data_IF_968435523835
#
_entry.id   IF_968435523835
#
_cell.length_a   1.000
_cell.length_b   1.000
_cell.length_c   1.000
_cell.angle_alpha   90.00
_cell.angle_beta   90.00
_cell.angle_gamma   90.00
#
_symmetry.space_group_name_H-M   'P 1'
#
loop_
_entity.id
_entity.type
_entity.pdbx_description
1 polymer ?
#
# COMPACT_ATOMS: atom_id res chain seq x y z
N UNK A 1 33.24 25.76 -41.21
CA UNK A 1 31.68 25.84 -40.79
C UNK A 1 31.21 24.55 -40.56
N UNK A 2 30.07 24.78 -39.65
CA UNK A 2 29.22 23.67 -39.41
C UNK A 2 29.90 22.18 -38.51
N UNK A 3 30.04 22.79 -36.81
CA UNK A 3 29.61 21.62 -36.09
C UNK A 3 29.25 22.08 -34.49
N UNK A 4 28.28 23.02 -34.85
CA UNK A 4 27.38 23.33 -33.44
C UNK A 4 25.86 22.78 -33.88
N UNK A 5 25.47 21.83 -33.42
CA UNK A 5 23.79 21.62 -33.63
C UNK A 5 23.75 20.13 -32.85
N UNK A 6 24.27 19.51 -32.06
CA UNK A 6 24.00 17.99 -31.72
C UNK A 6 23.79 18.35 -29.68
N UNK A 7 24.59 19.04 -28.99
CA UNK A 7 24.27 18.94 -27.81
C UNK A 7 23.14 19.57 -27.05
N UNK A 8 22.12 19.92 -27.69
CA UNK A 8 20.95 20.85 -26.97
C UNK A 8 19.93 19.64 -26.80
N UNK A 9 19.98 18.41 -27.45
CA UNK A 9 18.46 17.66 -27.73
C UNK A 9 19.04 16.60 -26.40
N UNK A 10 20.36 16.54 -25.63
CA UNK A 10 20.36 15.41 -24.57
C UNK A 10 20.32 16.32 -23.02
N UNK A 11 20.09 17.18 -23.29
CA UNK A 11 20.49 18.33 -21.49
C UNK A 11 18.80 18.13 -21.29
N UNK A 12 17.67 18.28 -22.43
CA UNK A 12 16.06 18.45 -21.95
C UNK A 12 15.98 17.18 -21.81
N UNK A 13 16.28 16.01 -21.93
CA UNK A 13 15.55 14.71 -21.39
C UNK A 13 15.68 14.73 -20.52
N UNK A 14 16.86 14.76 -19.62
CA UNK A 14 17.38 14.62 -18.25
C UNK A 14 16.66 15.55 -16.84
N UNK A 15 16.21 16.67 -17.66
CA UNK A 15 15.68 17.76 -16.36
C UNK A 15 14.57 17.12 -16.08
N UNK A 16 13.52 16.29 -16.94
CA UNK A 16 11.80 16.22 -16.91
C UNK A 16 11.92 14.77 -16.29
N UNK A 17 13.20 13.93 -16.30
CA UNK A 17 12.91 12.63 -15.04
C UNK A 17 13.29 12.98 -13.53
N UNK A 18 14.17 13.82 -13.55
CA UNK A 18 15.04 14.27 -12.46
C UNK A 18 13.47 15.14 -11.31
N UNK A 19 12.90 16.20 -11.74
CA UNK A 19 11.10 16.38 -11.18
C UNK A 19 10.40 15.32 -10.67
N UNK A 20 10.14 14.35 -11.45
CA UNK A 20 9.41 13.60 -10.56
C UNK A 20 9.43 12.64 -9.55
N UNK A 21 10.62 12.39 -8.75
CA UNK A 21 10.81 11.62 -7.54
C UNK A 21 10.66 12.76 -6.24
N UNK A 22 9.50 13.27 -5.84
CA UNK A 22 8.70 13.62 -4.80
C UNK A 22 7.75 12.62 -4.82
N UNK A 23 7.64 12.09 -3.20
CA UNK A 23 6.63 11.34 -3.17
C UNK A 23 5.43 12.03 -2.91
N UNK A 24 4.85 12.91 -3.28
CA UNK A 24 3.60 13.78 -2.66
C UNK A 24 2.28 13.40 -3.25
N UNK A 25 2.26 11.81 -3.31
CA UNK A 25 1.20 11.32 -3.24
C UNK A 25 0.34 10.97 -2.43
N UNK A 26 -0.03 11.71 -0.97
CA UNK A 26 -0.74 11.36 -0.16
C UNK A 26 -1.63 12.73 0.40
N UNK A 27 -1.22 13.55 0.42
CA UNK A 27 -1.29 15.12 0.89
C UNK A 27 -1.30 16.27 -0.73
N UNK A 28 -1.30 15.50 -1.35
CA UNK A 28 -2.20 15.85 -2.87
C UNK A 28 -3.37 15.54 -3.30
N UNK A 29 -3.76 14.60 -3.04
CA UNK A 29 -5.01 14.42 -2.84
C UNK A 29 -6.32 14.73 -1.67
N UNK A 30 -6.00 14.82 -1.35
CA UNK A 30 -6.72 15.61 0.46
C UNK A 30 -7.03 17.18 0.02
N UNK A 31 -5.24 17.99 -0.54
CA UNK A 31 -5.67 19.15 -0.93
C UNK A 31 -6.56 19.61 -2.12
N UNK A 32 -6.33 18.69 -3.10
CA UNK A 32 -7.13 18.60 -4.35
C UNK A 32 -8.86 18.66 -4.28
N UNK A 33 -9.28 17.55 -3.59
CA UNK A 33 -10.38 17.62 -2.83
C UNK A 33 -11.00 18.63 -2.12
N UNK A 34 -10.24 19.36 -1.28
CA UNK A 34 -10.73 20.24 -0.63
C UNK A 34 -10.52 21.73 -1.74
N UNK A 35 -9.79 21.77 -2.95
CA UNK A 35 -10.17 23.04 -3.83
C UNK A 35 -11.53 22.79 -4.55
N UNK A 36 -11.67 21.45 -5.25
CA UNK A 36 -12.71 21.19 -5.69
C UNK A 36 -13.91 21.65 -4.80
N UNK A 37 -14.28 21.32 -3.56
CA UNK A 37 -15.21 21.06 -2.66
C UNK A 37 -15.60 23.01 -2.18
N UNK A 38 -14.61 23.80 -2.26
CA UNK A 38 -14.17 25.33 -2.08
C UNK A 38 -14.58 25.41 -3.80
N UNK A 39 -14.72 24.80 -4.58
CA UNK A 39 -15.15 25.88 -6.29
C UNK A 39 -16.83 25.37 -6.25
N UNK A 40 -17.28 24.09 -5.65
CA UNK A 40 -18.34 23.27 -6.06
C UNK A 40 -19.40 24.12 -5.19
N UNK A 41 -18.92 24.55 -3.91
CA UNK A 41 -19.54 25.14 -2.73
C UNK A 41 -20.06 26.59 -2.56
N UNK A 42 -18.88 27.16 -3.53
CA UNK A 42 -19.92 28.85 -4.09
C UNK A 42 -20.65 28.88 -4.61
N UNK A 43 -21.54 29.96 -4.10
CA UNK A 43 -23.01 30.40 -3.92
C UNK A 43 -22.90 30.49 -5.36
N UNK A 44 -22.26 31.05 -6.24
CA UNK A 44 -22.42 31.58 -7.90
C UNK A 44 -22.17 29.91 -8.64
N UNK A 45 -22.45 29.29 -8.45
CA UNK A 45 -22.32 27.45 -8.92
C UNK A 45 -23.16 26.83 -8.28
N UNK A 46 -24.30 27.19 -7.12
CA UNK A 46 -25.41 26.63 -6.54
C UNK A 46 -26.09 26.20 -7.93
N UNK A 47 -26.71 26.63 -8.63
CA UNK A 47 -27.60 26.52 -9.78
C UNK A 47 -26.94 25.54 -10.90
N UNK A 48 -26.17 25.05 -11.05
CA UNK A 48 -25.18 24.62 -11.83
C UNK A 48 -24.83 23.09 -11.48
N UNK A 49 -24.75 23.29 -10.01
CA UNK A 49 -24.54 22.20 -9.18
C UNK A 49 -26.38 21.34 -9.06
N UNK A 50 -27.31 21.67 -8.97
CA UNK A 50 -28.04 21.71 -8.99
C UNK A 50 -28.78 20.96 -10.23
N UNK A 51 -28.72 21.92 -11.25
CA UNK A 51 -28.55 21.19 -13.13
C UNK A 51 -28.01 20.07 -13.12
N UNK A 52 -26.93 19.94 -13.07
CA UNK A 52 -25.85 18.83 -12.74
C UNK A 52 -26.69 17.29 -12.01
N UNK A 53 -26.80 17.80 -10.92
CA UNK A 53 -27.99 17.13 -9.89
C UNK A 53 -28.97 16.07 -10.39
N UNK A 54 -29.53 16.74 -11.11
CA UNK A 54 -31.08 16.59 -11.87
C UNK A 54 -30.52 15.53 -13.03
N UNK A 55 -29.78 16.39 -13.99
CA UNK A 55 -29.50 15.50 -14.93
C UNK A 55 -28.91 13.88 -15.03
N UNK A 56 -27.77 13.95 -13.61
CA UNK A 56 -27.50 12.68 -13.23
C UNK A 56 -28.39 11.71 -12.39
N UNK A 57 -29.28 12.35 -12.36
CA UNK A 57 -30.80 11.56 -11.56
C UNK A 57 -30.34 11.35 -9.89
N UNK A 58 -30.00 11.73 -9.44
CA UNK A 58 -29.22 11.93 -8.42
C UNK A 58 -29.85 12.77 -7.22
N UNK A 59 -30.35 14.17 -7.52
CA UNK A 59 -31.75 14.60 -7.12
C UNK A 59 -32.60 15.39 -8.00
N UNK A 60 -33.78 15.79 -7.20
CA UNK A 60 -34.88 16.65 -7.77
C UNK A 60 -35.07 17.83 -7.60
N UNK A 61 -35.12 18.61 -8.86
CA UNK A 61 -35.52 20.28 -7.98
C UNK A 61 -36.54 20.97 -7.15
N UNK A 62 -35.91 21.60 -6.27
CA UNK A 62 -36.94 22.23 -5.83
C UNK A 62 -37.68 23.72 -6.60
N UNK A 63 -39.16 23.58 -6.61
CA UNK A 63 -39.62 24.49 -7.51
C UNK A 63 -40.16 25.95 -7.11
N UNK A 64 -39.35 26.71 -7.38
CA UNK A 64 -39.51 27.80 -7.02
C UNK A 64 -38.31 28.25 -5.81
N UNK A 65 -37.56 27.61 -5.06
CA UNK A 65 -35.80 27.52 -4.46
C UNK A 65 -34.88 27.58 -4.96
N UNK A 66 -34.10 28.60 -6.00
CA UNK A 66 -33.20 27.98 -6.93
C UNK A 66 -31.65 27.84 -5.46
N UNK A 67 -30.88 26.68 -5.87
CA UNK A 67 -30.26 26.33 -5.29
C UNK A 67 -30.37 25.11 -3.73
N UNK A 68 -31.67 24.57 -4.13
CA UNK A 68 -32.27 23.75 -3.16
C UNK A 68 -32.32 22.46 -4.18
N UNK A 69 -32.45 20.98 -3.58
CA UNK A 69 -32.43 19.72 -4.14
C UNK A 69 -32.94 18.47 -3.13
N UNK A 70 -33.47 17.52 -3.83
CA UNK A 70 -34.33 16.95 -2.89
C UNK A 70 -33.36 15.62 -3.61
N UNK A 71 -32.64 15.27 -2.59
CA UNK A 71 -30.86 14.31 -3.03
C UNK A 71 -32.02 12.91 -2.78
N UNK A 72 -31.55 11.51 -3.42
CA UNK A 72 -31.89 10.05 -3.30
C UNK A 72 -33.21 9.76 -3.69
N UNK A 73 -33.40 8.41 -4.03
CA UNK A 73 -35.00 7.72 -4.25
C UNK A 73 -36.03 8.48 -3.49
N UNK A 74 -36.09 8.82 -2.00
CA UNK A 74 -36.86 8.61 -0.90
C UNK A 74 -37.50 10.37 -1.32
N UNK A 75 -36.46 11.10 -1.38
CA UNK A 75 -36.71 12.74 -1.83
C UNK A 75 -38.08 13.29 -0.91
N UNK A 76 -37.33 13.25 0.52
CA UNK A 76 -38.61 13.48 2.06
C UNK A 76 -37.58 14.77 2.28
N UNK A 77 -36.80 15.27 2.34
CA UNK A 77 -36.37 16.62 2.65
C UNK A 77 -35.46 17.76 1.25
N UNK A 78 -36.02 18.45 1.82
CA UNK A 78 -35.12 19.71 0.96
C UNK A 78 -33.78 19.98 1.90
N UNK A 79 -32.26 19.98 1.10
CA UNK A 79 -31.00 20.49 1.59
C UNK A 79 -30.58 21.67 0.33
N UNK A 80 -30.26 22.52 1.15
CA UNK A 80 -28.89 23.54 0.11
C UNK A 80 -27.56 22.73 -0.14
N UNK A 81 -27.24 23.41 -1.38
CA UNK A 81 -25.94 22.36 -1.58
C UNK A 81 -24.50 22.21 -0.57
N UNK A 82 -24.65 23.19 0.36
CA UNK A 82 -23.87 22.54 1.63
C UNK A 82 -24.12 21.26 2.16
N UNK A 83 -25.63 21.28 2.76
CA UNK A 83 -26.25 20.25 3.51
C UNK A 83 -25.93 18.98 2.66
N UNK A 84 -26.23 19.38 1.10
CA UNK A 84 -25.86 17.95 0.46
C UNK A 84 -24.63 17.60 0.07
N UNK A 85 -23.71 18.17 0.21
CA UNK A 85 -21.99 18.08 0.27
C UNK A 85 -21.88 17.16 1.77
N UNK A 86 -22.22 17.79 2.93
CA UNK A 86 -21.97 17.01 4.37
C UNK A 86 -22.69 15.31 4.31
N UNK A 87 -23.90 15.44 3.78
CA UNK A 87 -25.02 14.43 4.03
C UNK A 87 -24.85 13.01 2.47
N UNK A 88 -24.45 13.72 1.64
CA UNK A 88 -23.93 12.91 0.24
C UNK A 88 -22.85 12.89 -0.12
N UNK A 89 -21.24 13.05 0.63
CA UNK A 89 -20.15 13.52 -0.05
C UNK A 89 -19.49 12.63 -1.23
N UNK A 90 -19.96 11.44 -1.89
CA UNK A 90 -19.92 10.56 -2.74
C UNK A 90 -20.97 11.48 -4.04
N UNK A 91 -21.80 11.27 -3.99
CA UNK A 91 -22.98 11.90 -4.85
C UNK A 91 -22.50 13.40 -5.46
N UNK A 92 -22.44 13.89 -4.10
CA UNK A 92 -22.06 15.60 -4.33
C UNK A 92 -20.48 15.66 -5.41
N UNK A 93 -19.42 14.82 -5.29
CA UNK A 93 -18.28 14.58 -5.66
C UNK A 93 -18.56 14.36 -6.98
N UNK A 94 -19.38 12.87 -7.43
CA UNK A 94 -19.49 12.76 -8.62
C UNK A 94 -20.18 14.31 -9.60
N UNK A 95 -20.75 14.72 -8.82
CA UNK A 95 -21.41 15.98 -9.68
C UNK A 95 -20.76 17.04 -9.88
N UNK A 96 -19.81 17.51 -8.60
CA UNK A 96 -18.96 18.66 -9.08
C UNK A 96 -18.06 17.96 -9.91
N UNK A 97 -17.59 16.56 -10.18
CA UNK A 97 -16.92 16.32 -11.04
C UNK A 97 -17.51 16.76 -12.62
N UNK A 98 -18.46 16.04 -12.49
CA UNK A 98 -19.26 16.53 -13.99
C UNK A 98 -19.80 18.37 -14.35
N UNK A 99 -19.38 18.56 -13.87
CA UNK A 99 -19.79 20.47 -13.56
C UNK A 99 -18.72 20.65 -13.94
N UNK A 100 -17.29 20.12 -13.25
CA UNK A 100 -15.98 21.24 -13.43
C UNK A 100 -15.43 20.16 -15.09
N UNK A 101 -16.02 19.00 -15.48
CA UNK A 101 -15.98 18.67 -17.10
C UNK A 101 -16.70 19.80 -17.89
N UNK A 102 -17.94 19.99 -17.74
CA UNK A 102 -18.68 20.46 -18.24
C UNK A 102 -18.02 22.20 -18.58
N UNK A 103 -17.59 22.52 -17.91
CA UNK A 103 -16.62 23.99 -17.87
C UNK A 103 -15.66 23.80 -18.72
N UNK A 104 -14.61 22.80 -18.92
CA UNK A 104 -13.38 22.79 -19.88
C UNK A 104 -13.34 22.02 -21.22
N UNK A 105 -14.83 21.77 -21.21
CA UNK A 105 -15.32 21.51 -22.45
C UNK A 105 -16.15 22.92 -23.37
N UNK A 106 -16.24 23.54 -22.58
CA UNK A 106 -16.51 25.11 -23.41
C UNK A 106 -15.40 25.25 -23.99
N UNK A 107 -15.40 25.47 -25.37
CA UNK A 107 -14.39 26.09 -26.62
C UNK A 107 -14.46 27.25 -26.04
N UNK A 108 -12.67 27.37 -25.49
CA UNK A 108 -12.03 29.18 -25.54
C UNK A 108 -12.85 29.96 -26.86
N UNK A 109 -12.92 30.75 -26.07
CA UNK A 109 -13.03 32.20 -27.03
C UNK A 109 -12.21 31.97 -28.13
N UNK A 110 -12.34 31.86 -29.46
CA UNK A 110 -11.67 31.56 -30.94
C UNK A 110 -10.37 32.66 -30.70
N UNK A 111 -9.66 32.24 -30.42
CA UNK A 111 -8.08 33.16 -29.90
C UNK A 111 -8.21 34.10 -31.44
N UNK A 112 -8.97 34.96 -31.32
CA UNK A 112 -8.72 35.95 -32.14
C UNK A 112 -6.52 35.88 -33.19
N UNK A 113 -6.81 35.67 -34.25
CA UNK A 113 -5.28 35.36 -34.54
C UNK A 113 -4.36 36.33 -35.11
N UNK A 114 -4.09 36.96 -33.48
CA UNK A 114 -2.51 37.54 -33.58
C UNK A 114 -1.67 36.76 -33.75
N UNK A 115 -0.89 36.64 -34.76
CA UNK A 115 0.20 35.86 -35.58
C UNK A 115 1.40 35.48 -34.70
N UNK A 116 1.07 34.28 -34.20
CA UNK A 116 2.23 33.98 -32.95
C UNK A 116 2.31 32.68 -33.25
N UNK A 117 2.65 32.08 -33.85
CA UNK A 117 3.12 30.57 -33.80
C UNK A 117 2.27 29.30 -34.07
N UNK A 118 2.46 28.43 -35.03
CA UNK A 118 1.39 27.24 -34.97
C UNK A 118 2.35 25.93 -34.40
N UNK A 119 3.57 26.34 -33.54
CA UNK A 119 4.48 25.66 -32.51
C UNK A 119 3.82 25.60 -31.38
N UNK A 120 3.33 26.57 -30.82
CA UNK A 120 2.36 26.74 -29.55
C UNK A 120 1.17 25.61 -28.99
N UNK A 121 0.76 25.88 -30.60
CA UNK A 121 -0.88 24.89 -30.73
C UNK A 121 -0.55 23.17 -30.37
N UNK A 122 0.53 23.21 -31.47
CA UNK A 122 1.01 21.48 -31.07
C UNK A 122 1.52 21.06 -30.84
N UNK A 123 2.76 21.86 -29.44
CA UNK A 123 2.88 21.74 -28.28
C UNK A 123 1.47 21.43 -27.34
N UNK A 124 0.74 22.57 -27.10
CA UNK A 124 -0.41 21.74 -26.61
C UNK A 124 -1.00 20.62 -26.72
N UNK A 125 -1.08 20.00 -27.99
CA UNK A 125 -1.57 19.02 -28.69
C UNK A 125 -1.14 17.76 -28.13
N UNK A 126 0.26 17.63 -28.40
CA UNK A 126 1.31 16.99 -27.63
C UNK A 126 1.41 16.78 -26.47
N UNK A 127 1.44 17.82 -25.44
CA UNK A 127 0.93 17.47 -24.21
C UNK A 127 -0.17 16.71 -23.38
N UNK A 128 -1.23 17.12 -24.28
CA UNK A 128 -2.64 16.61 -24.20
C UNK A 128 -2.32 14.80 -24.52
N UNK A 129 -1.25 14.14 -25.67
CA UNK A 129 -1.65 12.82 -25.89
C UNK A 129 -0.49 12.23 -24.79
N UNK A 130 0.58 12.89 -24.32
CA UNK A 130 1.66 12.63 -23.59
C UNK A 130 0.76 12.24 -22.27
N UNK A 131 -0.13 13.31 -21.66
CA UNK A 131 -0.75 13.09 -20.73
C UNK A 131 -1.75 11.69 -20.53
N UNK A 132 -3.01 11.27 -21.71
CA UNK A 132 -3.69 10.65 -21.84
C UNK A 132 -2.56 9.23 -21.72
N UNK A 133 -1.38 9.37 -22.38
CA UNK A 133 -0.14 8.19 -22.56
C UNK A 133 0.23 7.76 -21.31
N UNK A 134 0.74 8.74 -20.36
CA UNK A 134 0.58 8.66 -18.90
C UNK A 134 -0.78 8.48 -18.02
N UNK A 135 -1.67 8.56 -17.95
CA UNK A 135 -2.82 7.82 -17.83
C UNK A 135 -2.89 6.80 -17.59
N UNK A 136 -2.75 6.38 -18.86
CA UNK A 136 -3.05 4.52 -19.31
C UNK A 136 -2.41 4.10 -18.83
N UNK A 137 -1.21 4.42 -19.36
CA UNK A 137 0.36 3.70 -18.28
C UNK A 137 0.41 3.72 -16.20
N UNK A 138 -0.40 4.59 -15.74
CA UNK A 138 -0.22 4.34 -13.98
C UNK A 138 -1.69 3.62 -14.30
N UNK A 139 -2.80 3.86 -14.76
CA UNK A 139 -4.26 2.90 -14.37
C UNK A 139 -3.52 1.36 -14.91
N UNK A 140 -3.03 1.32 -15.89
CA UNK A 140 -2.30 -0.52 -16.23
C UNK A 140 -1.09 -0.80 -14.67
N UNK A 141 -0.50 0.26 -14.90
CA UNK A 141 0.32 -0.11 -13.84
C UNK A 141 -0.50 -0.29 -12.14
N UNK A 142 -0.84 0.39 -11.39
CA UNK A 142 -2.11 0.22 -10.22
C UNK A 142 -2.66 -0.95 -10.45
N UNK A 143 -3.56 -1.48 -11.71
CA UNK A 143 -4.08 -2.52 -11.39
C UNK A 143 -3.51 -4.14 -11.56
N UNK A 144 -2.22 -4.16 -12.72
CA UNK A 144 -1.26 -5.31 -11.66
C UNK A 144 -0.37 -4.93 -10.65
N UNK A 145 -0.27 -3.96 -10.10
CA UNK A 145 0.09 -3.91 -8.60
C UNK A 145 -0.96 -4.32 -7.55
N UNK A 146 -2.09 -4.62 -7.78
CA UNK A 146 -3.24 -4.40 -6.97
C UNK A 146 -3.51 -5.80 -7.06
N UNK A 147 -3.32 -6.73 -8.01
CA UNK A 147 -3.47 -7.77 -8.36
C UNK A 147 -2.60 -8.77 -7.61
N UNK A 148 -1.25 -8.15 -7.92
CA UNK A 148 0.01 -8.38 -6.86
C UNK A 148 0.18 -8.99 -5.21
N UNK A 149 -0.53 -7.59 -5.12
CA UNK A 149 -0.63 -7.31 -3.66
C UNK A 149 -1.55 -8.15 -3.03
N UNK A 150 -2.93 -8.59 -3.77
CA UNK A 150 -3.89 -9.33 -3.55
C UNK A 150 -3.39 -11.00 -3.33
N UNK A 151 -2.74 -11.10 -4.24
CA UNK A 151 -1.59 -12.35 -4.23
C UNK A 151 -0.85 -13.00 -3.25
N UNK A 152 -0.40 -11.70 -3.01
CA UNK A 152 0.61 -11.87 -1.61
C UNK A 152 -0.02 -11.74 -0.49
N UNK A 153 -1.03 -11.28 -0.32
CA UNK A 153 -1.61 -11.04 0.82
C UNK A 153 -2.56 -12.35 1.07
N UNK A 154 -3.25 -12.94 -0.33
CA UNK A 154 -3.40 -14.14 -0.11
C UNK A 154 -2.57 -15.53 0.52
N UNK A 155 -1.18 -15.74 -0.37
CA UNK A 155 -0.29 -16.34 -0.13
C UNK A 155 0.68 -16.37 1.39
N UNK A 156 0.57 -14.78 2.33
CA UNK A 156 1.02 -14.85 3.47
C UNK A 156 -0.35 -15.37 4.36
N UNK A 157 -1.84 -15.47 3.89
CA UNK A 157 -2.68 -16.11 4.91
C UNK A 157 -2.38 -17.66 5.04
N UNK A 158 -2.70 -17.87 3.39
CA UNK A 158 -2.29 -19.39 3.02
C UNK A 158 -1.44 -19.91 4.09
N UNK A 159 0.26 -19.19 3.99
CA UNK A 159 1.43 -19.72 4.55
C UNK A 159 0.85 -19.94 5.80
N UNK A 160 0.75 -18.76 6.47
CA UNK A 160 0.25 -18.44 8.18
C UNK A 160 -0.39 -19.60 8.46
N UNK A 161 -1.80 -19.96 7.70
CA UNK A 161 -2.55 -21.16 8.26
C UNK A 161 -1.89 -22.62 8.22
N UNK A 162 -1.56 -22.86 7.21
CA UNK A 162 -1.00 -24.05 6.87
C UNK A 162 0.02 -24.69 7.61
N UNK A 163 1.04 -23.51 8.06
CA UNK A 163 2.18 -23.27 9.32
C UNK A 163 1.80 -23.81 10.99
N UNK A 164 0.63 -23.08 10.88
CA UNK A 164 -0.29 -23.42 12.52
C UNK A 164 -0.83 -24.69 12.09
N UNK A 165 -1.48 -25.16 11.41
CA UNK A 165 -2.06 -26.47 11.26
C UNK A 165 -0.94 -27.85 11.08
N UNK A 166 -0.03 -27.55 10.70
CA UNK A 166 1.31 -28.33 10.55
C UNK A 166 2.03 -28.29 11.81
N UNK A 167 1.71 -27.49 12.68
CA UNK A 167 2.66 -27.24 13.80
C UNK A 167 1.58 -28.23 14.94
N UNK A 168 0.55 -27.81 14.70
CA UNK A 168 -0.68 -28.94 16.08
C UNK A 168 -0.56 -30.09 16.00
N UNK A 169 -0.60 -30.34 14.49
CA UNK A 169 -0.26 -31.65 13.62
C UNK A 169 1.28 -32.54 14.46
N UNK A 170 2.12 -31.79 14.11
CA UNK A 170 3.35 -32.26 14.55
C UNK A 170 3.41 -32.23 16.17
N UNK A 171 2.47 -31.37 16.81
CA UNK A 171 2.25 -31.31 18.66
C UNK A 171 2.46 -32.64 18.71
N UNK A 172 1.20 -33.43 17.98
CA UNK A 172 0.55 -34.78 18.35
C UNK A 172 1.52 -36.23 17.73
N UNK A 173 1.68 -35.94 16.39
CA UNK A 173 2.65 -36.80 15.84
C UNK A 173 3.85 -36.30 15.01
N UNK A 174 5.00 -36.46 15.45
CA UNK A 174 6.09 -35.65 15.02
C UNK A 174 6.76 -36.25 13.42
N UNK A 175 5.44 -37.25 12.49
CA UNK A 175 5.20 -37.60 11.28
C UNK A 175 4.38 -37.00 10.44
N UNK A 176 3.98 -35.69 10.80
CA UNK A 176 2.80 -35.23 10.03
C UNK A 176 3.23 -34.49 9.03
N UNK A 177 2.61 -34.66 8.10
CA UNK A 177 2.68 -34.47 6.50
C UNK A 177 3.25 -32.70 6.54
N UNK A 178 4.12 -32.72 6.08
CA UNK A 178 4.94 -31.60 5.29
C UNK A 178 4.29 -30.71 4.30
N UNK A 179 3.81 -31.84 3.44
CA UNK A 179 3.77 -31.00 2.05
C UNK A 179 2.78 -29.39 1.54
N UNK A 180 1.85 -29.49 2.36
CA UNK A 180 0.70 -28.27 2.39
C UNK A 180 1.38 -27.05 2.98
N UNK A 181 2.10 -26.96 4.13
CA UNK A 181 3.14 -26.08 4.06
C UNK A 181 4.51 -25.90 3.28
N UNK A 182 4.50 -26.51 2.81
CA UNK A 182 6.17 -26.62 1.46
C UNK A 182 5.17 -25.71 0.50
N UNK A 183 4.29 -26.47 -0.09
CA UNK A 183 3.89 -25.75 -0.95
C UNK A 183 2.76 -24.12 -0.77
N UNK A 184 2.52 -23.90 0.50
CA UNK A 184 2.18 -22.65 0.61
C UNK A 184 3.39 -21.86 0.93
N UNK A 185 4.62 -22.14 1.33
CA UNK A 185 5.71 -21.54 1.62
C UNK A 185 6.01 -21.45 -0.12
N UNK A 186 6.34 -22.24 -1.28
CA UNK A 186 6.52 -21.68 -1.66
C UNK A 186 5.91 -21.02 -2.95
N UNK A 187 4.32 -20.80 -3.02
CA UNK A 187 3.67 -20.04 -3.37
C UNK A 187 3.77 -18.19 -2.88
N UNK A 188 4.21 -18.36 -1.41
CA UNK A 188 4.78 -16.91 -0.80
C UNK A 188 5.67 -16.62 -1.59
N UNK A 189 6.93 -17.54 -1.39
CA UNK A 189 8.11 -16.82 -1.93
C UNK A 189 8.25 -16.73 -3.70
N UNK A 190 7.40 -17.06 -4.06
CA UNK A 190 6.85 -16.69 -5.92
C UNK A 190 6.13 -15.38 -5.81
N UNK A 191 5.14 -14.99 -4.61
CA UNK A 191 4.46 -13.65 -4.33
C UNK A 191 5.49 -12.69 -4.46
N UNK A 192 6.44 -13.07 -3.31
CA UNK A 192 6.92 -11.69 -2.67
C UNK A 192 8.17 -11.90 -4.36
N UNK A 193 8.79 -12.49 -4.88
CA UNK A 193 9.49 -12.37 -6.19
C UNK A 193 8.18 -11.59 -7.08
N UNK A 194 7.68 -11.92 -7.18
CA UNK A 194 6.54 -11.46 -8.67
C UNK A 194 6.09 -10.20 -8.08
N UNK A 195 6.22 -9.52 -6.85
CA UNK A 195 6.10 -7.96 -6.32
C UNK A 195 6.96 -7.33 -6.87
N UNK A 196 8.07 -7.49 -7.79
CA UNK A 196 8.92 -6.67 -8.86
C UNK A 196 9.65 -5.42 -8.24
N UNK A 197 9.82 -5.10 -7.24
CA UNK A 197 10.31 -3.77 -6.20
C UNK A 197 11.20 -3.11 -6.36
N UNK A 198 11.63 -2.00 -6.85
CA UNK A 198 12.92 -1.46 -7.29
C UNK A 198 13.93 -1.78 -5.89
N UNK A 199 15.15 -1.99 -6.12
CA UNK A 199 16.26 -1.12 -4.84
C UNK A 199 15.92 -1.87 -3.62
N UNK A 200 16.31 -1.53 -2.33
CA UNK A 200 16.76 -2.10 -1.29
C UNK A 200 15.27 -3.02 -0.97
N UNK A 201 14.26 -2.33 -1.53
CA UNK A 201 12.61 -3.28 -1.02
C UNK A 201 12.31 -4.47 -1.90
N UNK A 202 13.10 -4.77 -3.23
CA UNK A 202 13.44 -5.57 -3.84
C UNK A 202 14.09 -6.40 -3.16
N UNK A 203 15.37 -6.43 -2.83
CA UNK A 203 16.51 -7.33 -1.91
C UNK A 203 15.90 -7.49 -0.87
N UNK A 204 14.91 -6.69 0.07
CA UNK A 204 14.08 -7.23 1.05
C UNK A 204 13.24 -8.65 1.03
N UNK A 205 12.53 -8.55 0.21
CA UNK A 205 11.47 -9.13 -0.53
C UNK A 205 12.24 -10.29 -0.84
N UNK A 206 13.35 -10.31 -1.86
CA UNK A 206 13.90 -11.54 -2.60
C UNK A 206 14.63 -12.21 -1.04
N UNK A 207 15.60 -11.71 -0.14
CA UNK A 207 16.02 -12.27 1.02
C UNK A 207 14.87 -12.86 1.90
N UNK A 208 13.93 -12.49 2.43
CA UNK A 208 12.72 -12.95 3.10
C UNK A 208 12.26 -14.03 2.27
N UNK A 209 11.64 -14.33 0.91
CA UNK A 209 11.26 -15.34 0.28
C UNK A 209 12.58 -16.40 0.31
N UNK A 210 13.58 -16.19 0.44
CA UNK A 210 14.32 -17.31 0.62
C UNK A 210 14.23 -17.73 2.12
N UNK A 211 14.26 -16.87 2.94
CA UNK A 211 14.64 -16.99 4.72
C UNK A 211 12.99 -17.31 4.83
N UNK A 212 12.26 -17.66 4.39
CA UNK A 212 10.89 -18.02 5.01
C UNK A 212 11.03 -19.09 5.65
N UNK A 213 10.93 -19.44 6.75
CA UNK A 213 10.56 -20.40 8.09
C UNK A 213 10.02 -21.93 7.44
N UNK A 214 10.57 -22.86 8.32
CA UNK A 214 10.06 -24.33 7.46
C UNK A 214 10.68 -24.97 6.09
N UNK A 215 11.39 -24.54 5.13
CA UNK A 215 12.49 -25.09 4.42
C UNK A 215 11.66 -26.67 4.42
N UNK A 216 12.16 -27.56 5.37
CA UNK A 216 12.24 -28.64 5.51
C UNK A 216 11.21 -29.15 6.54
N UNK A 217 10.80 -30.34 6.41
CA UNK A 217 9.75 -31.05 8.13
C UNK A 217 10.78 -30.70 9.29
N UNK A 218 10.08 -30.53 10.41
CA UNK A 218 10.57 -30.47 11.72
C UNK A 218 10.84 -31.80 12.12
N UNK A 219 12.30 -31.95 12.38
CA UNK A 219 13.10 -33.01 13.08
C UNK A 219 12.22 -33.71 13.92
N UNK A 220 12.17 -34.91 14.07
CA UNK A 220 11.30 -35.95 14.44
C UNK A 220 12.19 -36.58 15.59
N UNK A 221 13.48 -36.04 15.87
CA UNK A 221 14.73 -36.84 16.07
C UNK A 221 15.76 -35.54 16.58
N UNK A 222 16.12 -35.31 17.85
CA UNK A 222 16.87 -34.20 18.00
C UNK A 222 18.52 -34.81 17.48
N UNK A 223 18.65 -34.71 16.15
CA UNK A 223 19.96 -34.88 15.52
C UNK A 223 21.51 -33.94 16.39
N UNK A 224 21.13 -33.05 16.92
CA UNK A 224 21.70 -32.10 17.90
C UNK A 224 22.15 -32.27 19.10
N UNK A 225 21.69 -33.73 19.57
CA UNK A 225 21.96 -33.63 20.86
C UNK A 225 23.27 -34.60 21.08
N UNK A 226 24.28 -34.35 21.87
CA UNK A 226 25.18 -35.03 22.23
C UNK A 226 25.22 -36.53 22.56
N UNK A 227 24.58 -37.12 22.01
CA UNK A 227 24.26 -38.29 22.92
C UNK A 227 23.46 -39.63 21.93
N UNK A 228 23.35 -38.76 20.27
CA UNK A 228 22.74 -39.67 19.33
C UNK A 228 21.20 -39.56 19.08
N UNK A 229 20.71 -40.20 18.06
CA UNK A 229 19.14 -39.35 17.84
C UNK A 229 18.13 -40.11 18.76
N UNK A 230 17.90 -39.01 19.91
CA UNK A 230 16.67 -38.79 20.70
C UNK A 230 15.56 -37.93 20.68
N UNK A 231 14.41 -39.00 20.51
CA UNK A 231 12.98 -38.18 20.17
C UNK A 231 12.62 -37.29 21.41
N UNK A 232 12.27 -36.24 20.85
CA UNK A 232 12.00 -35.19 21.40
C UNK A 232 10.95 -35.21 22.40
N UNK A 233 11.03 -34.74 23.66
CA UNK A 233 9.76 -34.51 24.67
C UNK A 233 8.89 -33.28 24.42
N UNK A 234 7.27 -34.18 24.75
CA UNK A 234 6.58 -32.98 24.89
C UNK A 234 6.79 -31.65 25.45
N UNK A 235 8.00 -31.23 26.12
CA UNK A 235 8.28 -29.87 26.39
C UNK A 235 9.11 -29.25 25.60
N UNK A 236 9.92 -30.07 24.95
CA UNK A 236 11.29 -29.96 24.20
C UNK A 236 10.10 -29.39 22.72
N UNK A 237 9.49 -30.03 22.28
CA UNK A 237 8.30 -30.03 21.10
C UNK A 237 7.44 -28.70 20.98
N UNK A 238 6.74 -28.64 22.41
CA UNK A 238 6.26 -27.17 23.20
C UNK A 238 6.86 -25.70 23.12
N UNK A 239 8.47 -25.81 23.20
CA UNK A 239 9.10 -24.70 23.11
C UNK A 239 9.14 -24.89 21.85
N UNK A 240 10.08 -25.94 20.72
CA UNK A 240 9.97 -25.24 19.53
C UNK A 240 9.07 -25.16 19.15
N UNK A 241 7.54 -25.37 19.14
CA UNK A 241 6.52 -24.78 18.55
C UNK A 241 6.66 -23.28 18.73
N UNK A 242 6.89 -23.14 20.13
CA UNK A 242 6.54 -21.25 20.66
C UNK A 242 7.59 -20.78 19.23
N UNK A 243 9.43 -21.03 19.63
CA UNK A 243 10.05 -20.69 18.59
C UNK A 243 9.96 -20.69 17.61
N UNK A 244 9.27 -21.57 16.36
CA UNK A 244 9.13 -21.42 15.09
C UNK A 244 7.37 -20.02 15.03
N UNK A 245 6.93 -20.63 16.22
CA UNK A 245 5.62 -19.45 16.10
C UNK A 245 6.43 -18.24 15.87
N UNK A 246 7.19 -17.65 16.74
CA UNK A 246 7.48 -16.17 16.98
C UNK A 246 8.14 -15.96 15.66
N UNK A 247 9.24 -17.01 14.86
CA UNK A 247 9.90 -16.60 13.62
C UNK A 247 8.56 -16.37 12.61
N UNK A 248 7.43 -17.32 12.64
CA UNK A 248 6.69 -17.03 11.75
C UNK A 248 6.02 -16.18 11.82
N UNK A 249 5.62 -15.50 13.13
CA UNK A 249 4.66 -13.95 13.31
C UNK A 249 5.94 -12.96 12.85
N UNK A 250 6.76 -13.20 13.46
CA UNK A 250 7.87 -12.02 12.54
C UNK A 250 8.14 -12.39 11.10
N UNK A 251 7.88 -12.89 10.33
CA UNK A 251 7.87 -13.10 8.78
C UNK A 251 6.75 -12.88 8.18
N UNK A 252 5.83 -13.73 8.80
CA UNK A 252 4.00 -12.59 8.00
C UNK A 252 4.14 -11.27 8.37
N UNK A 253 4.91 -10.34 9.59
CA UNK A 253 4.83 -9.40 9.60
C UNK A 253 5.59 -8.90 8.92
N UNK A 254 6.78 -8.70 8.63
CA UNK A 254 7.75 -8.15 7.35
C UNK A 254 6.75 -8.14 5.99
N UNK A 255 6.80 -9.78 5.84
CA UNK A 255 5.63 -9.67 4.23
C UNK A 255 4.71 -8.32 4.27
N UNK A 256 3.82 -8.31 4.82
CA UNK A 256 2.75 -7.34 5.36
C UNK A 256 3.11 -6.07 5.84
N UNK A 257 4.61 -5.42 5.45
CA UNK A 257 5.32 -4.61 5.51
C UNK A 257 5.45 -3.99 4.27
N UNK A 258 6.20 -5.39 3.50
CA UNK A 258 6.47 -5.26 2.31
C UNK A 258 5.14 -5.05 1.07
N UNK A 259 4.32 -4.89 1.80
CA UNK A 259 2.81 -5.04 1.10
C UNK A 259 2.44 -3.59 1.23
N UNK A 260 2.94 -2.90 1.98
CA UNK A 260 2.50 -1.85 2.60
C UNK A 260 3.02 -0.26 1.15
N UNK A 261 2.75 0.73 1.36
CA UNK A 261 2.95 1.94 0.65
C UNK A 261 4.67 1.94 0.40
N UNK A 262 5.48 2.69 -0.44
CA UNK A 262 6.73 3.05 -0.47
C UNK A 262 6.86 3.95 0.88
N UNK A 263 6.46 5.37 0.91
CA UNK A 263 6.30 5.85 1.91
C UNK A 263 6.13 5.10 2.91
N UNK A 264 5.22 3.79 3.23
CA UNK A 264 5.04 3.90 4.64
C UNK A 264 6.32 2.60 5.14
N UNK A 265 6.93 2.42 4.25
CA UNK A 265 7.71 1.18 4.36
C UNK A 265 9.20 2.15 4.16
N UNK A 266 9.30 3.16 3.90
CA UNK A 266 10.99 3.89 4.29
C UNK A 266 10.46 4.52 5.15
N UNK A 267 9.29 5.17 5.77
CA UNK A 267 9.09 5.60 6.99
C UNK A 267 9.84 4.91 8.34
N UNK A 268 8.71 3.38 8.25
CA UNK A 268 9.26 2.49 9.52
C UNK A 268 10.69 2.24 9.48
N UNK A 269 11.25 1.64 7.99
CA UNK A 269 12.63 1.18 8.23
C UNK A 269 13.25 2.44 8.61
N UNK A 270 13.19 3.76 8.27
CA UNK A 270 13.92 4.78 8.60
C UNK A 270 14.08 4.85 10.58
N UNK A 271 12.93 4.72 11.08
CA UNK A 271 12.90 4.87 12.80
C UNK A 271 13.19 3.37 13.20
N UNK A 272 13.37 2.29 12.38
CA UNK A 272 14.13 0.99 12.65
C UNK A 272 15.77 1.42 12.71
N UNK A 273 16.47 2.04 11.77
CA UNK A 273 17.64 2.06 11.86
C UNK A 273 17.90 3.03 12.75
N UNK A 274 16.92 4.31 13.07
CA UNK A 274 17.43 5.50 13.91
C UNK A 274 16.71 5.07 15.74
N UNK A 275 16.16 4.38 15.52
CA UNK A 275 15.48 3.75 16.97
C UNK A 275 16.66 2.99 17.80
N UNK A 276 17.60 4.11 18.79
CA UNK A 276 19.15 3.50 19.38
C UNK A 276 18.22 2.10 19.75
N UNK A 277 19.14 1.29 19.01
CA UNK A 277 19.26 0.07 20.59
C UNK A 277 19.35 0.14 21.53
N UNK A 278 18.56 0.50 22.34
CA UNK A 278 18.25 0.52 24.00
C UNK A 278 18.95 -0.59 24.48
N UNK A 279 20.73 -0.11 24.56
CA UNK A 279 21.68 -0.95 24.78
C UNK A 279 20.76 -1.11 26.77
N UNK A 280 20.31 -2.39 26.32
CA UNK A 280 19.97 -2.88 27.62
C UNK A 280 20.93 -2.40 28.12
N UNK A 281 21.46 -2.03 29.69
CA UNK A 281 22.58 -2.83 30.31
C UNK A 281 22.07 -4.17 31.12
N UNK A 282 22.66 -5.25 30.79
CA UNK A 282 21.94 -6.14 31.19
C UNK A 282 21.06 -6.59 32.50
N UNK A 283 20.11 -6.91 33.09
CA UNK A 283 19.35 -6.88 34.25
C UNK A 283 20.36 -7.11 35.04
N UNK A 284 21.04 -6.82 36.27
CA UNK A 284 22.58 -7.21 37.09
C UNK A 284 21.80 -8.46 37.40
N UNK A 285 22.28 -9.01 37.10
CA UNK A 285 22.02 -10.87 37.79
C UNK A 285 22.16 -10.61 39.23
N UNK A 286 20.87 -10.73 40.20
CA UNK A 286 20.89 -10.78 41.69
C UNK A 286 21.85 -11.77 41.74
N UNK A 287 23.10 -11.22 42.41
CA UNK A 287 24.01 -11.84 43.03
C UNK A 287 23.01 -13.10 43.65
N UNK A 288 23.41 -13.72 43.49
CA UNK A 288 23.81 -15.71 44.36
C UNK A 288 23.84 -15.74 45.44
N UNK A 289 23.36 -14.94 46.67
CA UNK A 289 24.34 -15.13 47.90
C UNK A 289 24.56 -16.51 48.22
N UNK A 290 25.79 -17.10 48.20
CA UNK A 290 25.64 -18.64 48.52
C UNK A 290 24.78 -19.02 49.82
N UNK A 291 23.66 -19.69 49.65
CA UNK A 291 23.46 -20.27 50.94
C UNK A 291 24.60 -21.37 51.58
N UNK A 292 25.21 -21.18 52.61
CA UNK A 292 26.26 -21.80 53.12
C UNK A 292 25.13 -23.09 53.88
N UNK A 293 25.72 -24.27 53.41
CA UNK A 293 25.25 -25.74 53.45
C UNK A 293 25.59 -26.12 55.29
N UNK A 294 25.01 -26.78 55.67
CA UNK A 294 25.52 -27.39 57.04
C UNK A 294 26.79 -28.07 57.12
N UNK A 295 27.75 -27.78 58.16
CA UNK A 295 28.65 -28.38 58.30
C UNK A 295 28.27 -29.22 59.47
N UNK A 296 28.33 -30.63 59.36
CA UNK A 296 28.13 -31.83 59.82
C UNK A 296 29.30 -32.12 60.84
N UNK A 297 28.58 -31.79 62.31
CA UNK A 297 29.85 -32.01 62.66
C UNK A 297 29.66 -33.29 63.62
N UNK A 298 31.22 -34.25 64.17
CA UNK A 298 31.36 -35.47 64.55
C UNK A 298 30.82 -35.67 65.62
#
# INVERSE_FOLDING_TARGET
>A
MDRVGVGLAALGCAVVVGLCAVPSVAFADQKEDDARAVYCLDPARGPDMVRAAVQLDVAKPVTGEPGRLLPGPNRIRTLTVEQWYDRHPKDFGRVCEAVMAARSDTPGPAKDEGGGGVRDSALLAALGVVFTLFVQFVERGTSRRRERLTALTGATGTFSYEAELYLTAWRENVRSPHGEVATARAALAAALRGLALPGARGRAADGLGRTLPLPDPLEAVDAKSAGGARSWSPDERAAEILRVQAELSATVAEARELASSAAVWHVRRYIRTFRPSRSGTPPRTPDHEPRGGPTTGA
#
